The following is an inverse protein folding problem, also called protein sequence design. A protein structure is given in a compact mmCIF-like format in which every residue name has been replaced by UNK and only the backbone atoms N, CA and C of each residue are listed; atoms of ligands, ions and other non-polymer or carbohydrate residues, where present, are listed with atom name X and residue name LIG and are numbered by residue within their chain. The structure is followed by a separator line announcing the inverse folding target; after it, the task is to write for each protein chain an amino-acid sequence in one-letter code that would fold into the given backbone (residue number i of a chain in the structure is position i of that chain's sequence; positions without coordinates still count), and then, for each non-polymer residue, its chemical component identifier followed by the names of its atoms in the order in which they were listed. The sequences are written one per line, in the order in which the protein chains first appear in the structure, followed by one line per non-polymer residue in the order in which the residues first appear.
data_IF_301264116991
#
_entry.id   IF_301264116991
#
_cell.length_a   1.000
_cell.length_b   1.000
_cell.length_c   1.000
_cell.angle_alpha   90.00
_cell.angle_beta   90.00
_cell.angle_gamma   90.00
#
_symmetry.space_group_name_H-M   'P 1'
#
loop_
_entity.id
_entity.type
_entity.pdbx_description
1 polymer ?
#
# COMPACT_ATOMS: atom_id res chain seq x y z
N UNK A 1 2.90 11.48 2.50
CA UNK A 1 2.06 10.46 2.80
C UNK A 1 3.01 9.37 3.91
N UNK A 2 1.47 8.77 4.46
CA UNK A 2 1.99 8.10 5.42
C UNK A 2 1.12 6.83 5.85
N UNK A 3 0.98 5.70 6.16
CA UNK A 3 0.28 4.38 6.27
C UNK A 3 0.72 3.46 7.85
N UNK A 4 -0.31 3.03 7.96
CA UNK A 4 -0.76 2.36 9.39
C UNK A 4 -1.09 1.13 9.33
N UNK A 5 -0.74 -0.24 9.49
CA UNK A 5 0.66 -0.05 9.23
C UNK A 5 1.51 0.31 7.83
N UNK A 6 3.12 0.40 8.41
CA UNK A 6 3.93 0.95 7.19
C UNK A 6 3.47 0.80 5.92
N UNK A 7 3.97 -0.51 5.59
CA UNK A 7 4.19 -1.70 4.64
C UNK A 7 4.50 -2.74 5.50
N UNK A 8 4.52 -3.87 4.55
CA UNK A 8 4.99 -5.38 5.02
C UNK A 8 6.41 -5.52 5.57
N UNK A 9 7.15 -3.77 5.03
CA UNK A 9 8.60 -3.79 5.82
C UNK A 9 8.60 -3.58 7.27
N UNK A 10 7.37 -3.79 8.37
CA UNK A 10 7.40 -4.35 9.68
C UNK A 10 7.25 -5.75 9.89
N UNK A 11 7.01 -6.80 8.54
CA UNK A 11 7.44 -8.20 8.91
C UNK A 11 8.89 -8.52 8.80
N UNK A 12 9.18 -9.87 9.93
CA UNK A 12 10.44 -10.22 9.66
C UNK A 12 10.85 -10.87 8.24
N UNK A 13 11.85 -10.35 7.69
CA UNK A 13 12.39 -11.25 6.44
C UNK A 13 12.01 -9.70 5.35
N UNK A 14 10.97 -9.15 5.72
CA UNK A 14 10.81 -8.11 4.78
C UNK A 14 11.12 -6.72 4.49
N UNK A 15 12.13 -6.64 5.02
CA UNK A 15 12.42 -5.07 5.68
C UNK A 15 12.69 -4.19 4.39
N UNK A 16 13.34 -4.89 3.07
CA UNK A 16 13.75 -4.75 2.48
C UNK A 16 12.85 -4.47 0.84
N UNK A 17 11.55 -4.83 1.20
CA UNK A 17 10.58 -4.86 0.10
C UNK A 17 9.90 -3.16 -0.24
N UNK A 18 10.13 -3.06 -1.66
CA UNK A 18 9.84 -1.88 -2.01
C UNK A 18 8.40 -1.19 -2.05
N UNK A 19 7.64 -1.86 -1.55
CA UNK A 19 6.12 -1.24 -1.76
C UNK A 19 5.60 -0.99 -0.84
N UNK A 20 6.30 0.34 -0.76
CA UNK A 20 6.08 1.20 0.42
C UNK A 20 4.82 2.55 0.12
N UNK A 21 4.61 3.25 1.09
CA UNK A 21 3.51 4.14 1.21
C UNK A 21 3.78 5.00 0.16
N UNK A 22 4.63 5.51 -0.25
CA UNK A 22 5.63 6.53 -1.29
C UNK A 22 5.00 6.23 -2.53
N UNK A 23 4.79 5.08 -3.21
CA UNK A 23 4.07 4.61 -4.00
C UNK A 23 2.66 5.09 -4.33
N UNK A 24 1.99 5.72 -3.36
CA UNK A 24 0.84 6.02 -3.86
C UNK A 24 0.62 7.19 -3.89
N UNK A 25 1.78 8.20 -4.42
CA UNK A 25 2.03 9.43 -5.11
C UNK A 25 2.74 9.46 -5.63
N UNK A 26 3.75 8.47 -6.72
CA UNK A 26 4.85 8.18 -6.97
C UNK A 26 4.75 8.71 -8.52
N UNK A 27 3.77 8.65 -9.27
CA UNK A 27 3.52 9.03 -10.23
C UNK A 27 2.84 7.83 -11.31
N UNK A 28 3.51 6.82 -10.96
CA UNK A 28 3.44 5.16 -11.81
C UNK A 28 1.75 4.79 -11.28
N UNK A 29 0.86 4.62 -11.91
CA UNK A 29 -0.75 4.11 -11.82
C UNK A 29 -0.81 2.65 -12.32
N UNK A 30 0.20 2.43 -13.05
CA UNK A 30 -0.38 0.89 -13.87
C UNK A 30 1.33 0.59 -14.42
N UNK A 31 1.99 -0.29 -13.26
CA UNK A 31 3.14 -1.35 -13.71
C UNK A 31 2.64 -2.66 -13.42
N UNK A 32 3.02 -3.74 -14.36
CA UNK A 32 2.73 -4.77 -14.93
C UNK A 32 2.96 -5.94 -13.52
N UNK A 33 4.04 -5.63 -12.82
CA UNK A 33 4.78 -5.88 -11.80
C UNK A 33 4.34 -5.68 -10.14
N UNK A 34 3.62 -4.67 -10.18
CA UNK A 34 3.14 -4.12 -8.76
C UNK A 34 4.49 -3.50 -8.20
N UNK A 35 5.64 -3.20 -8.19
CA UNK A 35 6.70 -2.58 -7.85
C UNK A 35 6.22 -1.22 -7.63
N UNK A 36 4.90 -0.66 -7.95
CA UNK A 36 4.41 0.32 -7.87
C UNK A 36 3.90 0.69 -7.56
N UNK A 37 3.62 0.15 -6.24
CA UNK A 37 1.94 -0.34 -4.91
C UNK A 37 2.78 -0.14 -3.82
N UNK A 38 1.59 0.19 -2.75
CA UNK A 38 2.12 -0.19 -1.77
C UNK A 38 1.45 -1.20 -1.37
N UNK A 39 1.88 -2.42 -0.33
CA UNK A 39 1.50 -3.22 0.03
C UNK A 39 1.52 -3.41 1.77
N UNK A 40 0.12 -2.92 1.79
CA UNK A 40 -0.18 -3.54 3.62
C UNK A 40 0.23 -4.62 4.04
N UNK A 41 0.26 -4.71 5.61
CA UNK A 41 0.37 -6.07 6.33
C UNK A 41 -1.20 -6.35 6.49
N UNK A 42 -0.96 -7.84 6.79
CA UNK A 42 -2.32 -8.41 7.25
C UNK A 42 -2.05 -8.61 9.03
N UNK A 43 -2.28 -7.95 9.45
CA UNK A 43 -2.65 -7.69 10.97
C UNK A 43 -3.94 -8.01 11.87
N UNK A 44 -4.42 -9.29 12.18
CA UNK A 44 -5.26 -9.49 12.88
C UNK A 44 -5.59 -8.08 13.78
N UNK A 45 -6.38 -7.81 13.93
CA UNK A 45 -7.55 -6.74 14.44
C UNK A 45 -7.26 -5.42 14.33
N UNK A 46 -6.07 -4.85 13.29
CA UNK A 46 -5.70 -3.74 12.55
C UNK A 46 -6.14 -2.91 11.52
N UNK A 47 -6.24 -2.17 11.15
CA UNK A 47 -6.84 -1.51 10.06
C UNK A 47 -6.38 -0.72 9.25
N UNK A 48 -6.18 -0.73 7.88
CA UNK A 48 -5.13 -0.06 7.24
C UNK A 48 -5.14 1.12 7.07
N UNK A 49 -4.67 2.12 7.33
CA UNK A 49 -4.96 3.84 7.62
C UNK A 49 -3.91 4.57 6.46
N UNK A 50 -4.54 5.01 5.55
CA UNK A 50 -3.58 6.04 4.82
C UNK A 50 -3.94 7.17 5.07
N UNK A 51 -2.55 7.98 5.48
CA UNK A 51 -2.43 9.48 5.80
C UNK A 51 -1.96 10.62 4.41
N UNK A 52 -3.30 11.00 4.05
CA UNK A 52 -2.30 12.20 3.40
C UNK A 52 -2.50 13.19 4.00
N UNK A 53 -1.20 14.00 3.92
CA UNK A 53 -0.99 15.30 5.09
C UNK A 53 -0.56 16.53 3.88
N UNK A 54 -1.14 17.70 4.15
CA UNK A 54 -0.81 18.93 3.43
C UNK A 54 -0.11 19.77 4.24
N UNK A 55 0.84 20.25 3.70
CA UNK A 55 1.73 21.77 4.48
C UNK A 55 0.52 22.67 4.85
N UNK A 56 -0.28 22.84 3.90
CA UNK A 56 -1.35 24.23 4.65
C UNK A 56 -2.72 23.55 4.17
N UNK A 57 -3.99 24.30 4.50
CA UNK A 57 -5.25 23.82 4.17
C UNK A 57 -5.44 24.00 2.52
N UNK A 58 -6.11 22.67 2.55
CA UNK A 58 -6.04 21.87 1.12
C UNK A 58 -7.69 21.27 0.89
N UNK A 59 -8.41 22.44 0.39
CA UNK A 59 -10.05 21.46 -0.26
C UNK A 59 -9.43 20.53 -1.14
N UNK A 60 -10.06 19.10 -0.64
CA UNK A 60 -10.00 17.90 -1.37
C UNK A 60 -11.43 17.60 -2.21
N UNK A 61 -11.34 17.60 -3.54
CA UNK A 61 -12.75 17.11 -4.57
C UNK A 61 -12.54 15.84 -4.85
N UNK A 62 -11.85 15.53 -5.06
CA UNK A 62 -11.31 14.08 -5.38
C UNK A 62 -10.93 13.29 -4.70
N UNK A 63 -10.68 11.83 -4.42
CA UNK A 63 -10.42 10.84 -4.31
C UNK A 63 -10.07 9.91 -5.48
N UNK A 64 -9.28 9.56 -6.25
CA UNK A 64 -8.86 8.13 -6.60
C UNK A 64 -7.96 7.06 -6.36
N UNK A 65 -8.56 5.75 -6.36
CA UNK A 65 -7.43 5.06 -6.11
C UNK A 65 -7.29 3.65 -6.80
N UNK A 66 -6.54 3.47 -7.43
CA UNK A 66 -5.57 2.43 -8.02
C UNK A 66 -5.54 1.03 -7.27
N UNK A 67 -6.36 -0.10 -7.63
CA UNK A 67 -5.96 -1.19 -7.02
C UNK A 67 -5.31 -1.99 -7.34
N UNK A 68 -4.57 -2.88 -7.27
CA UNK A 68 -4.03 -4.11 -8.45
C UNK A 68 -4.18 -4.78 -7.51
N UNK A 69 -4.77 -6.28 -7.92
CA UNK A 69 -5.21 -8.03 -8.03
C UNK A 69 -3.77 -8.73 -8.60
N UNK A 70 -3.24 -9.13 -7.82
CA UNK A 70 -2.21 -10.17 -8.79
C UNK A 70 -3.27 -11.43 -8.89
N UNK A 71 -3.05 -11.97 -10.37
CA UNK A 71 -4.06 -13.02 -10.53
C UNK A 71 -3.68 -14.47 -10.09
N UNK A 72 -4.40 -15.18 -9.93
CA UNK A 72 -4.22 -16.15 -8.60
C UNK A 72 -3.89 -17.34 -9.00
N UNK A 73 -2.70 -17.38 -9.73
CA UNK A 73 -1.75 -18.31 -9.67
C UNK A 73 -0.69 -17.92 -8.53
N UNK A 74 -0.56 -16.91 -7.67
CA UNK A 74 0.28 -16.73 -6.30
C UNK A 74 -0.72 -16.27 -5.42
N UNK A 75 -2.39 -17.13 -5.01
CA UNK A 75 -2.89 -16.75 -4.52
C UNK A 75 -1.91 -17.14 -2.99
N UNK A 76 -2.26 -16.34 -1.89
CA UNK A 76 -1.69 -16.14 -0.71
C UNK A 76 -2.32 -18.01 -0.23
N UNK A 77 -2.15 -18.96 0.36
CA UNK A 77 -2.62 -20.15 1.11
C UNK A 77 -3.18 -19.61 1.95
N UNK A 78 -4.90 -19.95 1.90
CA UNK A 78 -5.83 -19.37 3.10
C UNK A 78 -4.65 -19.67 4.08
N UNK A 79 -4.49 -18.91 5.50
CA UNK A 79 -4.52 -19.22 6.96
C UNK A 79 -5.73 -20.00 7.55
N UNK A 80 -5.32 -21.27 7.65
CA UNK A 80 -6.53 -22.29 8.00
C UNK A 80 -6.69 -21.86 10.02
#
# INVERSE_FOLDING_TARGET
IAAHPESVNIMEGMENDIRTPDKLIDGVNDSPDGQHSWLAPILPGEINRVYVIFDYPVAVSRIKIWNYSKTSSRKVKEFG
#
